data_IF_169236677689
#
_entry.id   IF_169236677689
#
_cell.length_a   1.000
_cell.length_b   1.000
_cell.length_c   1.000
_cell.angle_alpha   90.00
_cell.angle_beta   90.00
_cell.angle_gamma   90.00
#
_symmetry.space_group_name_H-M   'P 1'
#
loop_
_entity.id
_entity.type
_entity.pdbx_description
1 polymer ?
#
# COMPACT_ATOMS: atom_id res chain seq x y z
N UNK A 1 -28.97 3.46 0.80
CA UNK A 1 -27.70 3.86 1.15
C UNK A 1 -26.91 4.28 0.04
N UNK A 2 -25.62 5.08 0.29
CA UNK A 2 -24.05 4.88 -0.37
C UNK A 2 -23.52 3.84 0.28
N UNK A 3 -22.75 3.41 -1.42
CA UNK A 3 -21.19 2.46 -0.80
C UNK A 3 -20.16 3.02 0.34
N UNK A 4 -19.92 4.48 0.11
CA UNK A 4 -18.96 5.61 0.60
C UNK A 4 -20.20 5.81 1.80
N UNK A 5 -19.47 6.26 2.69
CA UNK A 5 -20.41 7.01 4.01
C UNK A 5 -20.24 8.09 3.79
N UNK A 6 -20.71 8.74 2.85
CA UNK A 6 -20.03 10.32 2.65
C UNK A 6 -20.96 11.23 3.35
N UNK A 7 -22.20 10.89 4.20
CA UNK A 7 -22.83 11.57 5.53
C UNK A 7 -21.72 12.03 6.54
N UNK A 8 -21.08 10.19 7.04
CA UNK A 8 -20.27 10.99 7.68
C UNK A 8 -18.78 11.64 7.28
N UNK A 9 -18.11 11.70 6.15
CA UNK A 9 -17.37 12.04 5.71
C UNK A 9 -17.72 13.28 5.51
N UNK A 10 -18.67 14.20 4.80
CA UNK A 10 -19.33 15.53 4.70
C UNK A 10 -19.48 16.38 6.09
N UNK A 11 -19.96 15.74 6.72
CA UNK A 11 -20.33 16.17 8.61
C UNK A 11 -18.64 16.26 9.02
N UNK A 12 -17.64 15.51 9.05
CA UNK A 12 -15.90 15.62 9.62
C UNK A 12 -15.10 16.39 8.37
N UNK A 13 -15.70 16.92 7.37
CA UNK A 13 -14.74 17.05 6.13
C UNK A 13 -13.65 18.15 6.76
N UNK A 14 -14.32 19.38 7.70
CA UNK A 14 -12.88 20.60 7.81
C UNK A 14 -11.92 19.81 8.72
N UNK A 15 -12.74 19.22 9.68
CA UNK A 15 -11.52 18.33 10.99
C UNK A 15 -10.85 17.01 10.34
N UNK A 16 -11.48 16.67 9.04
CA UNK A 16 -10.20 15.46 8.09
C UNK A 16 -8.94 16.82 7.29
N UNK A 17 -9.69 18.01 6.77
CA UNK A 17 -8.99 18.79 6.08
C UNK A 17 -7.40 19.08 6.94
N UNK A 18 -8.31 19.47 8.29
CA UNK A 18 -7.46 20.24 9.24
C UNK A 18 -5.94 19.08 9.88
N UNK A 19 -7.30 18.26 9.81
CA UNK A 19 -6.13 16.97 10.26
C UNK A 19 -4.82 16.56 9.42
N UNK A 20 -5.43 16.22 7.93
CA UNK A 20 -4.39 15.85 7.08
C UNK A 20 -3.08 16.81 6.77
N UNK A 21 -3.59 18.70 7.02
CA UNK A 21 -2.87 19.00 6.51
C UNK A 21 -1.57 19.21 7.78
N UNK A 22 -2.27 19.11 9.27
CA UNK A 22 -1.21 19.50 10.58
C UNK A 22 -0.44 18.41 10.81
N UNK A 23 -1.18 16.78 10.49
CA UNK A 23 -0.46 15.34 10.62
C UNK A 23 1.19 15.21 10.39
N UNK A 24 1.74 14.21 10.98
CA UNK A 24 3.06 14.53 10.74
C UNK A 24 3.70 12.83 11.30
N UNK A 25 4.30 12.05 10.75
CA UNK A 25 5.49 12.73 9.71
C UNK A 25 5.61 13.32 8.71
N UNK A 26 3.95 13.08 7.56
CA UNK A 26 3.69 13.50 6.67
C UNK A 26 2.23 13.27 6.57
N UNK A 27 1.46 13.92 5.65
CA UNK A 27 0.11 14.35 5.58
C UNK A 27 -0.66 12.67 5.50
N UNK A 28 -1.41 12.53 5.87
CA UNK A 28 -2.76 11.11 6.53
C UNK A 28 -4.02 11.58 7.21
N UNK A 29 -4.47 11.11 6.99
CA UNK A 29 -5.86 10.88 7.77
C UNK A 29 -6.26 9.27 8.10
N UNK A 30 -6.90 8.88 9.26
CA UNK A 30 -7.79 8.09 9.39
C UNK A 30 -8.85 8.04 9.72
N UNK A 31 -9.58 7.04 8.78
CA UNK A 31 -11.50 7.36 9.42
C UNK A 31 -12.10 6.47 9.53
N UNK A 32 -12.55 5.96 10.44
CA UNK A 32 -13.18 4.99 10.83
C UNK A 32 -15.43 4.71 10.13
N UNK A 33 -15.70 3.84 10.26
CA UNK A 33 -16.69 3.51 9.62
C UNK A 33 -16.92 3.95 8.52
N UNK A 34 -16.00 4.19 7.65
CA UNK A 34 -15.63 4.53 5.73
C UNK A 34 -16.54 4.17 5.06
N UNK A 35 -17.39 2.98 4.74
CA UNK A 35 -17.57 2.43 4.37
C UNK A 35 -19.18 2.47 4.38
N UNK A 36 -20.41 1.78 4.10
CA UNK A 36 -21.77 0.88 4.73
C UNK A 36 -21.03 -0.18 5.43
N UNK A 37 -21.88 -0.33 6.59
CA UNK A 37 -21.12 -1.71 7.37
C UNK A 37 -21.65 -2.93 6.06
N UNK A 38 -22.44 -2.51 6.00
CA UNK A 38 -22.67 -3.92 4.95
C UNK A 38 -22.29 -4.56 3.20
N UNK A 39 -21.26 -3.21 2.67
CA UNK A 39 -20.77 -3.49 2.15
C UNK A 39 -19.56 -3.70 2.50
N UNK A 40 -18.53 -3.39 3.54
CA UNK A 40 -17.57 -3.53 4.63
C UNK A 40 -17.29 -4.85 4.81
N UNK A 41 -19.05 -5.58 5.11
CA UNK A 41 -19.12 -7.16 6.20
C UNK A 41 -18.83 -7.85 4.38
N UNK A 42 -19.71 -7.62 3.74
CA UNK A 42 -19.43 -8.07 1.80
C UNK A 42 -18.53 -8.30 1.27
N UNK A 43 -17.03 -7.27 1.75
CA UNK A 43 -16.10 -7.52 0.99
C UNK A 43 -14.90 -8.76 1.48
N UNK A 44 -15.57 -9.36 2.65
CA UNK A 44 -15.01 -10.00 3.70
C UNK A 44 -15.01 -11.59 2.80
N UNK A 45 -16.29 -11.82 1.92
CA UNK A 45 -16.15 -12.67 1.01
C UNK A 45 -15.27 -13.05 0.10
N UNK A 46 -14.41 -12.20 -0.15
CA UNK A 46 -13.07 -12.82 -1.13
C UNK A 46 -12.28 -13.27 -0.67
N UNK A 47 -12.38 -13.13 1.03
CA UNK A 47 -10.79 -13.09 1.56
C UNK A 47 -11.08 -14.97 2.26
N UNK A 48 -12.44 -15.76 1.56
CA UNK A 48 -12.64 -16.65 2.04
C UNK A 48 -11.67 -17.89 1.24
N UNK A 49 -11.59 -17.63 0.02
CA UNK A 49 -10.78 -18.22 -1.16
C UNK A 49 -9.21 -17.85 -1.03
N UNK A 50 -8.04 -17.90 -0.78
CA UNK A 50 -7.24 -17.02 -1.25
C UNK A 50 -5.78 -17.67 -2.15
N UNK A 51 -6.31 -19.27 -2.53
CA UNK A 51 -5.50 -20.35 -3.12
C UNK A 51 -5.18 -20.21 -3.97
N UNK A 52 -5.53 -19.15 -4.93
CA UNK A 52 -5.19 -18.50 -6.47
C UNK A 52 -4.51 -17.06 -6.38
N UNK A 53 -4.35 -16.64 -5.17
CA UNK A 53 -3.88 -15.02 -4.79
C UNK A 53 -2.52 -15.04 -5.19
N UNK A 54 -1.65 -13.97 -6.20
CA UNK A 54 -0.55 -14.29 -5.81
C UNK A 54 0.47 -13.59 -4.56
N UNK A 55 1.57 -14.80 -4.45
CA UNK A 55 2.26 -14.95 -3.20
C UNK A 55 3.71 -13.92 -3.84
N UNK A 56 3.58 -13.14 -2.37
CA UNK A 56 4.86 -12.35 -2.26
C UNK A 56 5.52 -12.52 -1.17
N UNK A 57 6.58 -13.56 -1.03
CA UNK A 57 7.32 -13.83 -0.23
C UNK A 57 9.40 -13.65 -0.29
N UNK A 58 9.61 -12.50 0.13
CA UNK A 58 10.44 -12.16 -0.17
C UNK A 58 11.22 -11.53 1.15
N UNK A 59 12.46 -11.38 1.42
CA UNK A 59 12.50 -10.80 2.59
C UNK A 59 12.36 -9.70 3.17
N UNK A 60 12.16 -8.16 2.33
CA UNK A 60 11.21 -7.52 2.89
C UNK A 60 9.57 -7.64 2.74
N UNK A 61 8.87 -8.46 2.70
CA UNK A 61 7.77 -8.79 2.41
C UNK A 61 7.25 -10.18 2.40
N UNK A 62 5.99 -10.66 3.17
CA UNK A 62 5.55 -12.08 3.53
C UNK A 62 3.75 -11.52 3.05
N UNK A 63 3.37 -11.57 2.17
CA UNK A 63 1.68 -11.58 1.85
C UNK A 63 1.45 -12.15 1.05
N UNK A 64 -0.23 -12.47 0.50
CA UNK A 64 -0.77 -12.54 -0.69
C UNK A 64 -1.62 -11.38 -1.32
N UNK A 65 -1.47 -11.41 -2.72
CA UNK A 65 -2.35 -10.35 -3.24
C UNK A 65 -3.48 -10.69 -4.09
N UNK A 66 -4.41 -10.52 -4.25
CA UNK A 66 -5.38 -10.59 -5.52
C UNK A 66 -5.43 -9.29 -6.27
N UNK A 67 -5.11 -9.01 -7.51
CA UNK A 67 -4.52 -8.28 -8.52
C UNK A 67 -5.67 -8.45 -9.63
N UNK A 68 -5.94 -9.93 -10.11
CA UNK A 68 -6.65 -9.98 -11.26
C UNK A 68 -8.21 -9.66 -10.84
N UNK A 69 -8.75 -8.58 -11.38
CA UNK A 69 -9.93 -7.41 -12.12
C UNK A 69 -11.25 -8.91 -11.87
N UNK A 70 -10.80 -9.87 -12.96
CA UNK A 70 -11.94 -11.14 -13.16
C UNK A 70 -11.84 -12.02 -12.20
N UNK A 71 -11.33 -11.84 -10.79
CA UNK A 71 -11.54 -12.86 -9.79
C UNK A 71 -12.03 -12.16 -8.52
N UNK A 72 -12.20 -10.79 -8.64
CA UNK A 72 -12.95 -10.28 -7.53
C UNK A 72 -14.25 -10.19 -8.04
N UNK A 73 -15.20 -10.45 -6.82
CA UNK A 73 -16.75 -10.60 -6.47
C UNK A 73 -17.37 -9.13 -7.06
N UNK A 74 -18.46 -8.96 -7.56
CA UNK A 74 -19.30 -7.90 -7.87
C UNK A 74 -19.43 -6.90 -6.34
N UNK A 75 -19.26 -6.71 -5.60
CA UNK A 75 -19.16 -6.64 -4.51
C UNK A 75 -17.90 -5.72 -4.07
N UNK A 76 -16.91 -6.47 -4.85
CA UNK A 76 -15.42 -5.69 -4.19
C UNK A 76 -15.28 -4.94 -5.61
N UNK A 77 -16.30 -4.88 -7.36
CA UNK A 77 -15.68 -4.33 -8.43
C UNK A 77 -16.30 -3.46 -8.05
N UNK A 78 -17.75 -3.08 -7.19
CA UNK A 78 -18.83 -2.24 -6.97
C UNK A 78 -17.94 -0.72 -6.02
N UNK A 79 -16.89 -1.44 -4.81
CA UNK A 79 -16.69 -0.52 -3.87
C UNK A 79 -15.35 0.07 -4.58
N UNK A 80 -14.17 -0.66 -5.53
CA UNK A 80 -13.54 0.14 -6.58
C UNK A 80 -13.81 1.49 -7.38
N UNK A 81 -15.19 0.63 -7.81
CA UNK A 81 -15.62 2.01 -8.95
C UNK A 81 -16.27 2.90 -7.58
N UNK A 82 -16.86 2.87 -6.51
CA UNK A 82 -17.27 3.98 -5.77
C UNK A 82 -16.19 4.95 -5.16
N UNK A 83 -14.83 4.04 -5.55
CA UNK A 83 -13.88 4.47 -4.80
C UNK A 83 -12.90 5.68 -5.85
N UNK A 84 -13.12 5.02 -6.87
CA UNK A 84 -12.91 6.29 -8.53
C UNK A 84 -13.91 7.08 -8.99
N UNK A 85 -15.40 7.17 -8.05
CA UNK A 85 -16.28 7.86 -8.73
C UNK A 85 -16.04 9.22 -8.72
N UNK A 86 -16.42 9.91 -9.15
CA UNK A 86 -16.38 11.76 -9.30
C UNK A 86 -16.17 12.15 -7.89
N UNK A 87 -17.78 12.01 -7.25
CA UNK A 87 -17.87 12.47 -5.81
C UNK A 87 -16.74 12.10 -5.32
N UNK A 88 -16.25 10.47 -5.05
CA UNK A 88 -14.91 10.67 -4.14
C UNK A 88 -14.16 11.14 -4.86
N UNK A 89 -13.34 11.13 -5.59
CA UNK A 89 -12.27 12.09 -6.36
C UNK A 89 -12.40 13.43 -5.96
N UNK A 90 -13.74 14.07 -6.01
CA UNK A 90 -14.09 15.57 -5.60
C UNK A 90 -14.05 15.70 -3.67
N UNK A 91 -14.09 14.76 -3.30
CA UNK A 91 -13.85 14.82 -2.06
C UNK A 91 -12.54 14.36 -1.56
N UNK A 92 -11.46 13.63 -2.18
CA UNK A 92 -10.14 13.79 -1.83
C UNK A 92 -9.40 14.73 -2.21
N UNK A 93 -9.86 15.80 -3.58
CA UNK A 93 -9.09 16.90 -4.08
C UNK A 93 -9.54 18.06 -2.88
N UNK A 94 -10.92 17.81 -2.27
CA UNK A 94 -11.30 19.11 -1.16
C UNK A 94 -10.50 18.61 0.31
N UNK A 95 -10.04 17.10 0.49
CA UNK A 95 -9.65 16.85 1.75
C UNK A 95 -7.73 17.00 1.45
N UNK A 96 -7.43 17.09 0.55
CA UNK A 96 -5.69 17.33 0.24
C UNK A 96 -5.28 17.97 -0.18
N UNK A 97 -6.21 18.95 -1.24
CA UNK A 97 -5.85 20.22 -1.74
C UNK A 97 -5.33 19.87 -3.15
N UNK A 98 -4.97 18.23 -3.52
CA UNK A 98 -4.35 18.15 -4.91
C UNK A 98 -5.41 18.11 -5.85
N UNK A 99 -5.18 18.60 -6.55
CA UNK A 99 -6.05 18.28 -7.83
C UNK A 99 -6.10 17.84 -9.22
N UNK A 100 -7.10 17.58 -9.85
CA UNK A 100 -6.34 16.45 -10.84
C UNK A 100 -6.24 15.04 -11.07
N UNK A 101 -6.98 15.03 -9.61
CA UNK A 101 -6.74 13.32 -9.06
C UNK A 101 -7.12 11.94 -10.38
N UNK A 102 -6.65 11.12 -10.48
CA UNK A 102 -6.52 10.25 -11.74
C UNK A 102 -6.73 8.82 -10.85
N UNK A 103 -7.59 7.70 -11.11
CA UNK A 103 -7.20 6.27 -10.59
C UNK A 103 -6.66 5.33 -12.22
N UNK A 104 -6.08 4.55 -11.64
CA UNK A 104 -5.88 3.97 -13.21
C UNK A 104 -7.15 2.72 -13.26
N UNK A 105 -6.50 2.11 -14.36
CA UNK A 105 -7.22 0.67 -14.41
C UNK A 105 -7.15 -0.22 -13.48
N UNK A 106 -7.98 -1.24 -12.73
CA UNK A 106 -7.98 -2.26 -11.91
C UNK A 106 -6.99 -3.39 -12.67
N UNK A 107 -7.00 -3.13 -13.75
CA UNK A 107 -6.12 -4.37 -14.55
C UNK A 107 -4.82 -4.23 -14.74
N UNK A 108 -4.18 -2.64 -14.56
CA UNK A 108 -2.84 -2.13 -14.75
C UNK A 108 -1.97 -1.80 -13.12
N UNK A 109 -2.57 -0.88 -12.78
CA UNK A 109 -1.64 -1.01 -11.39
C UNK A 109 -2.67 -0.15 -10.29
N UNK A 110 -2.27 -0.09 -8.96
CA UNK A 110 -3.15 0.50 -7.82
C UNK A 110 -4.19 0.24 -7.45
N UNK A 111 -4.80 -1.04 -7.97
CA UNK A 111 -5.93 -2.08 -6.98
C UNK A 111 -5.43 -2.98 -6.60
N UNK A 112 -6.18 -3.61 -5.52
CA UNK A 112 -5.63 -4.96 -5.32
C UNK A 112 -5.99 -5.04 -3.59
N UNK A 113 -6.55 -6.17 -3.60
CA UNK A 113 -6.81 -7.02 -2.32
C UNK A 113 -5.72 -7.81 -1.29
N UNK A 114 -5.31 -7.29 -0.57
CA UNK A 114 -4.52 -8.36 0.23
C UNK A 114 -4.45 -8.69 1.49
N UNK A 115 -3.75 -10.03 1.46
CA UNK A 115 -3.82 -10.67 2.90
C UNK A 115 -2.29 -11.16 3.43
N UNK A 116 -2.48 -10.66 5.01
CA UNK A 116 -1.24 -10.99 5.48
C UNK A 116 -1.57 -12.01 6.52
N UNK A 117 -1.03 -13.33 6.55
CA UNK A 117 -1.19 -14.29 7.12
C UNK A 117 -0.03 -14.49 8.67
N UNK A 118 -0.27 -15.42 9.74
CA UNK A 118 0.80 -15.24 11.02
C UNK A 118 2.10 -15.55 10.32
N UNK A 119 2.83 -15.17 10.73
CA UNK A 119 4.44 -14.65 10.45
C UNK A 119 4.53 -14.00 9.37
N UNK A 120 3.35 -13.23 8.60
CA UNK A 120 4.11 -12.01 7.22
C UNK A 120 3.74 -10.85 8.04
N UNK A 121 4.91 -10.18 7.13
CA UNK A 121 4.91 -8.94 7.51
C UNK A 121 5.09 -8.26 5.96
N UNK A 122 5.47 -6.58 6.24
CA UNK A 122 5.84 -5.23 5.23
C UNK A 122 6.80 -4.74 5.90
N UNK A 123 7.96 -4.91 5.63
CA UNK A 123 9.24 -3.83 6.16
C UNK A 123 8.87 -2.21 5.51
N UNK A 124 9.68 -2.22 6.44
CA UNK A 124 9.61 -0.62 6.43
C UNK A 124 9.89 0.25 4.94
N UNK A 125 9.43 0.99 4.08
CA UNK A 125 9.74 1.29 2.86
C UNK A 125 8.77 2.38 2.52
N UNK A 126 9.44 3.69 1.61
CA UNK A 126 8.91 4.85 0.94
C UNK A 126 8.20 4.18 -0.92
N UNK A 127 7.19 3.96 -1.03
CA UNK A 127 6.91 3.90 -2.37
C UNK A 127 7.33 4.21 -3.49
N UNK A 128 7.44 3.53 -4.51
CA UNK A 128 7.59 3.82 -6.18
C UNK A 128 6.49 5.01 -6.56
N UNK A 129 7.06 5.96 -6.97
CA UNK A 129 5.87 7.33 -7.29
C UNK A 129 5.73 7.23 -8.72
N UNK A 130 6.36 6.88 -9.59
CA UNK A 130 5.92 6.70 -10.94
C UNK A 130 5.05 5.69 -11.67
N UNK A 131 3.86 5.57 -12.17
CA UNK A 131 3.35 4.66 -12.89
C UNK A 131 3.91 3.83 -13.40
N UNK A 132 3.95 1.96 -13.50
CA UNK A 132 4.89 1.04 -14.40
C UNK A 132 4.64 1.56 -15.89
N UNK A 133 3.69 2.16 -16.30
CA UNK A 133 3.23 2.21 -17.98
C UNK A 133 2.96 3.99 -18.44
N UNK A 134 2.23 4.74 -17.53
CA UNK A 134 1.90 5.82 -17.89
C UNK A 134 3.13 6.80 -17.39
N UNK A 135 4.27 6.58 -17.37
CA UNK A 135 5.32 7.90 -17.43
C UNK A 135 5.61 9.13 -16.61
N UNK A 136 4.01 9.60 -17.45
CA UNK A 136 3.84 10.90 -16.71
C UNK A 136 2.64 11.03 -15.17
N UNK A 137 2.57 9.67 -15.12
CA UNK A 137 1.43 9.76 -13.73
C UNK A 137 2.31 9.44 -12.79
N UNK A 138 2.20 10.44 -11.88
CA UNK A 138 2.52 10.47 -10.02
C UNK A 138 1.55 9.88 -9.39
N UNK A 139 2.29 9.20 -8.49
CA UNK A 139 1.82 8.78 -7.46
C UNK A 139 1.20 9.66 -6.47
N UNK A 140 0.33 10.01 -5.88
CA UNK A 140 0.23 11.24 -5.03
C UNK A 140 -0.71 10.31 -3.48
N UNK A 141 -1.51 9.50 -3.86
CA UNK A 141 -2.24 8.99 -2.37
C UNK A 141 -2.09 7.52 -2.60
N UNK A 142 -1.94 7.48 -1.39
CA UNK A 142 -2.42 5.57 -0.69
C UNK A 142 -3.97 5.38 0.10
N UNK A 143 -4.99 4.79 -0.05
CA UNK A 143 -6.02 4.49 0.07
C UNK A 143 -5.82 2.85 0.87
N UNK A 144 -5.90 2.55 2.06
CA UNK A 144 -5.91 1.55 2.55
C UNK A 144 -7.28 1.48 3.47
N UNK A 145 -7.71 0.31 2.86
CA UNK A 145 -8.90 -0.39 3.81
C UNK A 145 -8.60 -1.48 4.67
N UNK A 146 -9.48 -1.20 5.84
CA UNK A 146 -8.95 -2.56 6.65
C UNK A 146 -10.50 -3.24 6.74
N UNK A 147 -10.41 -4.34 6.77
CA UNK A 147 -11.34 -5.49 7.13
C UNK A 147 -10.82 -6.61 8.01
N UNK A 148 -10.56 -6.22 9.22
CA UNK A 148 -10.31 -7.21 10.44
C UNK A 148 -10.98 -6.81 11.30
N UNK A 149 -12.23 -8.21 11.64
CA UNK A 149 -12.98 -7.96 12.68
C UNK A 149 -11.81 -8.08 14.35
N UNK A 150 -12.53 -7.49 15.27
CA UNK A 150 -11.92 -8.65 16.35
C UNK A 150 -10.43 -8.14 16.25
N UNK A 151 -8.98 -7.32 15.66
CA UNK A 151 -8.65 -6.90 15.56
C UNK A 151 -8.03 -6.49 16.97
N UNK A 152 -7.18 -7.21 17.29
CA UNK A 152 -6.16 -6.84 18.83
C UNK A 152 -4.65 -6.31 18.65
N UNK A 153 -3.99 -5.61 19.40
CA UNK A 153 -2.98 -5.07 19.10
C UNK A 153 -1.33 -6.07 19.12
N UNK A 154 -1.94 -6.63 20.16
CA UNK A 154 -1.01 -8.27 20.52
C UNK A 154 -0.56 -8.82 18.82
N UNK A 155 -1.38 -8.88 18.09
CA UNK A 155 -1.59 -9.56 16.76
C UNK A 155 -0.63 -8.63 15.94
N UNK A 156 0.17 -7.78 16.41
CA UNK A 156 1.18 -7.05 15.23
C UNK A 156 -0.11 -6.39 14.31
N UNK A 157 1.23 -6.32 13.46
CA UNK A 157 0.35 -5.56 12.14
C UNK A 157 -0.46 -4.05 11.62
N UNK A 158 0.38 -3.25 13.39
CA UNK A 158 0.03 -1.69 13.11
C UNK A 158 0.75 -1.28 12.20
N UNK A 159 -0.17 -0.03 11.22
CA UNK A 159 0.69 0.70 10.14
C UNK A 159 1.41 1.49 10.70
N UNK A 160 2.39 1.64 10.66
CA UNK A 160 3.81 2.47 11.35
C UNK A 160 3.88 3.38 10.21
N UNK A 161 4.63 4.70 10.83
CA UNK A 161 4.75 5.76 9.89
C UNK A 161 5.86 6.17 10.42
N UNK A 162 6.89 6.49 9.71
CA UNK A 162 8.35 6.65 10.28
C UNK A 162 8.86 8.59 9.91
N UNK A 163 9.77 8.62 10.78
CA UNK A 163 10.08 9.76 9.96
C UNK A 163 11.13 10.02 9.03
N UNK A 164 11.44 11.29 8.35
CA UNK A 164 11.99 11.13 6.83
C UNK A 164 13.56 10.63 6.93
N UNK A 165 13.93 10.43 8.46
CA UNK A 165 15.27 10.11 8.91
C UNK A 165 15.72 8.57 9.53
N UNK A 166 14.32 7.60 9.33
CA UNK A 166 13.85 6.54 9.84
C UNK A 166 14.45 6.26 11.36
N UNK A 167 14.19 7.28 12.51
CA UNK A 167 15.26 7.23 13.58
C UNK A 167 13.80 7.25 14.29
N UNK A 168 12.48 7.31 14.19
CA UNK A 168 11.64 7.22 15.49
C UNK A 168 10.22 6.95 14.44
N UNK A 169 9.54 5.54 14.85
CA UNK A 169 8.16 5.93 14.31
C UNK A 169 7.37 7.00 14.95
N UNK A 170 6.24 7.72 14.54
CA UNK A 170 5.67 8.21 14.86
C UNK A 170 4.48 8.30 15.13
N UNK A 171 3.74 7.32 14.50
CA UNK A 171 2.37 6.62 14.02
C UNK A 171 2.55 5.50 13.95
N UNK A 172 1.29 5.21 15.07
CA UNK A 172 1.29 3.74 14.68
C UNK A 172 -0.43 3.55 14.72
N UNK A 173 -0.97 2.79 13.82
CA UNK A 173 -2.63 2.91 13.20
C UNK A 173 -2.91 1.15 13.51
N UNK A 174 -3.95 0.79 13.97
CA UNK A 174 -4.27 -0.71 14.34
C UNK A 174 -5.30 -0.72 13.37
N UNK A 175 -5.14 -1.84 12.31
CA UNK A 175 -5.62 -1.97 11.08
C UNK A 175 -7.13 -2.70 11.75
N UNK A 176 -7.90 -2.10 12.14
CA UNK A 176 -9.25 -2.58 12.62
C UNK A 176 -10.61 -2.37 11.29
N UNK A 177 -11.71 -3.05 11.56
CA UNK A 177 -12.53 -3.15 10.74
C UNK A 177 -12.69 -2.10 10.27
N UNK A 178 -13.26 -1.57 8.71
CA UNK A 178 -14.08 -0.44 8.07
C UNK A 178 -13.22 0.97 8.72
N UNK A 179 -11.73 0.72 8.87
CA UNK A 179 -10.70 1.72 8.93
C UNK A 179 -10.26 1.89 7.95
N UNK A 180 -10.58 3.14 7.36
CA UNK A 180 -9.65 3.83 5.46
C UNK A 180 -8.78 4.99 6.85
N UNK A 181 -7.47 4.65 6.05
CA UNK A 181 -6.40 5.02 5.82
C UNK A 181 -5.93 6.00 4.43
N UNK A 182 -5.44 7.39 4.89
CA UNK A 182 -5.22 7.61 3.26
C UNK A 182 -3.70 8.73 3.69
N UNK A 183 -2.87 8.58 2.74
CA UNK A 183 -2.16 9.39 3.05
C UNK A 183 -1.05 9.89 2.30
N UNK A 184 -0.64 10.81 1.79
CA UNK A 184 0.05 11.53 0.48
C UNK A 184 1.17 9.90 0.50
N UNK A 185 1.92 10.10 -0.74
CA UNK A 185 2.95 9.64 -1.74
C UNK A 185 4.28 10.36 -1.65
N UNK A 186 5.43 10.44 -1.11
CA UNK A 186 6.48 11.16 -1.26
C UNK A 186 7.72 10.46 -1.33
N UNK A 187 8.91 10.74 -1.59
CA UNK A 187 10.23 10.06 -1.44
C UNK A 187 10.73 9.69 -0.26
N UNK A 188 9.86 9.94 1.06
CA UNK A 188 10.15 10.15 2.37
C UNK A 188 8.97 9.87 3.46
N UNK A 189 8.35 8.95 2.65
CA UNK A 189 6.90 8.43 3.40
C UNK A 189 6.99 7.17 3.92
N UNK A 190 7.69 6.95 4.97
CA UNK A 190 8.27 5.44 5.45
C UNK A 190 7.27 4.76 6.01
N UNK A 191 6.83 4.08 5.50
CA UNK A 191 5.35 3.02 6.18
C UNK A 191 5.68 1.65 5.85
N UNK A 192 4.73 0.74 6.89
CA UNK A 192 5.34 -0.63 6.92
C UNK A 192 4.21 -1.35 8.16
N UNK A 193 4.45 -2.67 7.86
CA UNK A 193 4.35 -3.39 9.50
C UNK A 193 5.19 -4.00 9.31
N UNK A 194 6.41 -3.89 10.14
CA UNK A 194 7.70 -4.85 9.84
C UNK A 194 7.69 -5.60 10.96
N UNK A 195 6.78 -6.00 11.95
CA UNK A 195 6.53 -7.01 13.07
C UNK A 195 5.77 -8.18 12.44
N UNK A 196 6.53 -9.41 12.23
CA UNK A 196 5.82 -10.30 11.80
C UNK A 196 4.43 -11.07 12.71
N UNK A 197 3.26 -10.73 12.15
CA UNK A 197 2.33 -11.07 12.54
C UNK A 197 2.26 -12.69 13.58
N UNK A 198 1.15 -12.30 14.67
CA UNK A 198 1.21 -13.46 16.06
C UNK A 198 -0.40 -13.57 15.91
N UNK A 199 -0.96 -13.06 14.90
CA UNK A 199 -2.96 -13.29 14.81
C UNK A 199 -3.13 -14.86 14.72
N UNK A 200 -4.41 -15.84 15.15
CA UNK A 200 -4.88 -16.81 15.05
C UNK A 200 -4.89 -16.69 13.46
N UNK A 201 -4.64 -18.15 13.25
CA UNK A 201 -4.37 -18.78 11.72
C UNK A 201 -5.83 -18.64 10.94
N UNK A 202 -7.13 -18.28 11.68
CA UNK A 202 -7.94 -17.67 10.82
C UNK A 202 -8.39 -16.34 10.75
N UNK A 203 -7.18 -15.40 11.66
CA UNK A 203 -7.52 -14.01 11.36
C UNK A 203 -6.61 -13.58 10.92
N UNK A 204 -6.54 -13.57 9.50
CA UNK A 204 -5.59 -12.72 8.99
C UNK A 204 -5.69 -11.24 8.93
N UNK A 205 -4.44 -10.43 8.91
CA UNK A 205 -4.66 -8.89 8.05
C UNK A 205 -5.18 -8.82 7.05
N UNK A 206 -6.14 -8.40 6.95
CA UNK A 206 -7.02 -8.19 5.25
C UNK A 206 -7.27 -6.78 5.07
N UNK A 207 -7.30 -6.16 3.63
CA UNK A 207 -6.80 -5.01 3.21
C UNK A 207 -7.36 -5.03 2.15
N UNK A 208 -7.66 -3.82 1.23
CA UNK A 208 -8.38 -2.99 -0.12
C UNK A 208 -7.00 -2.00 -0.04
N UNK A 209 -6.44 -2.01 -1.03
CA UNK A 209 -5.63 -1.05 -1.77
C UNK A 209 -6.01 -0.56 -2.81
N UNK A 210 -5.68 1.34 -3.09
CA UNK A 210 -6.23 1.67 -4.13
C UNK A 210 -5.00 3.35 -4.23
N UNK A 211 -4.25 3.57 -4.94
CA UNK A 211 -3.51 4.52 -5.28
C UNK A 211 -4.35 5.72 -6.58
N UNK A 212 -3.96 7.13 -6.36
CA UNK A 212 -4.62 8.03 -6.39
C UNK A 212 -3.35 8.94 -7.00
N UNK A 213 -3.04 9.06 -8.15
CA UNK A 213 -2.06 9.42 -9.52
C UNK A 213 -2.61 11.15 -9.96
N UNK A 214 -1.47 11.82 -10.14
CA UNK A 214 -2.21 12.94 -11.05
C UNK A 214 -0.86 12.89 -12.17
N UNK A 215 -0.99 13.15 -13.44
CA UNK A 215 -0.49 13.52 -14.86
C UNK A 215 0.72 15.01 -14.40
N UNK A 216 1.87 14.73 -15.08
CA UNK A 216 2.83 15.86 -15.09
C UNK A 216 3.33 15.89 -16.65
N UNK A 217 3.20 17.12 -16.61
CA UNK A 217 4.03 18.05 -18.07
C UNK A 217 5.21 16.95 -18.80
N UNK A 218 6.40 16.52 -17.73
CA UNK A 218 7.12 15.61 -18.14
C UNK A 218 7.26 14.37 -17.86
N UNK A 219 7.78 13.78 -18.28
CA UNK A 219 8.06 12.19 -17.66
C UNK A 219 8.85 12.01 -16.43
N UNK A 220 7.83 11.11 -15.16
CA UNK A 220 8.91 11.57 -13.42
C UNK A 220 9.87 10.39 -14.03
N UNK A 221 10.40 10.49 -13.02
CA UNK A 221 12.03 9.65 -12.85
C UNK A 221 11.48 8.61 -12.17
N UNK A 222 11.83 7.24 -12.56
CA UNK A 222 11.66 6.21 -11.89
C UNK A 222 12.28 5.76 -10.71
N UNK A 223 12.05 6.02 -9.35
CA UNK A 223 11.91 5.54 -7.94
C UNK A 223 11.28 4.15 -7.74
N UNK A 224 12.49 3.17 -7.82
CA UNK A 224 11.89 2.07 -6.68
C UNK A 224 11.29 2.43 -5.44
N UNK A 225 10.65 1.32 -5.06
CA UNK A 225 10.44 0.87 -3.65
C UNK A 225 11.32 1.01 -2.96
N UNK A 226 11.89 1.92 -2.21
CA UNK A 226 13.35 1.88 -1.14
C UNK A 226 12.74 1.90 0.13
N UNK A 227 13.20 0.56 0.94
CA UNK A 227 13.26 -0.37 2.06
C UNK A 227 14.11 0.10 2.99
N UNK A 228 13.79 0.42 3.76
CA UNK A 228 14.80 1.24 5.10
C UNK A 228 14.35 0.08 6.20
N UNK A 229 15.64 -0.20 7.27
CA UNK A 229 15.58 -1.00 8.35
C UNK A 229 15.83 -0.20 9.61
N UNK A 230 14.72 -0.81 10.52
CA UNK A 230 14.84 0.47 11.48
C UNK A 230 16.09 0.39 12.54
N UNK A 231 16.47 1.54 13.39
CA UNK A 231 17.32 1.87 14.36
C UNK A 231 17.54 0.20 14.82
N UNK A 232 16.71 -0.54 15.65
CA UNK A 232 16.52 -1.64 16.39
C UNK A 232 16.84 -2.88 15.92
N UNK A 233 16.20 -3.12 14.44
CA UNK A 233 16.33 -3.93 13.61
C UNK A 233 17.94 -4.44 13.77
N UNK A 234 17.88 -5.95 14.15
CA UNK A 234 19.53 -6.70 14.18
C UNK A 234 20.35 -6.23 12.66
N UNK A 235 21.76 -6.50 13.11
CA UNK A 235 22.76 -6.15 11.71
C UNK A 235 22.57 -7.23 10.51
N UNK A 236 21.91 -8.32 10.70
CA UNK A 236 21.53 -9.25 9.34
C UNK A 236 20.61 -8.57 8.95
N UNK A 237 19.54 -8.10 9.31
CA UNK A 237 18.10 -7.64 8.57
C UNK A 237 18.77 -6.33 7.89
N UNK A 238 19.39 -5.08 8.77
CA UNK A 238 20.34 -3.89 7.88
C UNK A 238 21.39 -4.46 6.41
N UNK A 239 21.79 -5.29 7.11
CA UNK A 239 22.71 -5.50 5.85
C UNK A 239 21.78 -6.31 4.52
N UNK A 240 20.94 -7.13 5.18
CA UNK A 240 19.54 -7.51 4.02
C UNK A 240 19.35 -6.33 3.05
N UNK A 241 18.50 -5.73 3.74
CA UNK A 241 17.64 -4.68 3.10
C UNK A 241 18.99 -3.54 2.73
N UNK A 242 19.67 -3.13 3.02
CA UNK A 242 20.84 -2.47 2.64
C UNK A 242 21.64 -3.32 0.96
N UNK A 243 21.80 -4.47 1.11
CA UNK A 243 22.33 -4.94 -0.23
C UNK A 243 21.04 -5.30 -1.21
N UNK A 244 19.58 -5.05 -1.08
CA UNK A 244 18.82 -5.05 -1.77
C UNK A 244 18.34 -3.59 -2.73
N UNK A 245 18.54 -2.76 -1.70
CA UNK A 245 18.83 -1.01 -2.35
C UNK A 245 19.63 -0.95 -3.14
N UNK A 246 21.20 -1.53 -2.83
CA UNK A 246 22.33 -1.64 -3.72
C UNK A 246 21.69 -2.49 -5.37
N UNK A 247 21.44 -3.75 -4.90
CA UNK A 247 20.98 -4.44 -6.28
C UNK A 247 19.78 -3.74 -7.07
N UNK A 248 18.63 -3.49 -6.42
CA UNK A 248 17.49 -2.80 -7.20
C UNK A 248 18.18 -1.29 -7.63
N UNK A 249 19.19 -0.29 -7.32
CA UNK A 249 18.96 0.76 -8.17
C UNK A 249 20.34 0.52 -8.73
N UNK A 250 21.11 -0.59 -8.90
CA UNK A 250 22.00 -1.35 -10.08
C UNK A 250 20.96 -1.67 -10.70
N UNK A 251 20.20 -2.46 -10.68
CA UNK A 251 19.20 -3.39 -11.92
C UNK A 251 18.14 -2.06 -12.62
N UNK A 252 18.06 -1.16 -12.27
CA UNK A 252 17.56 -0.08 -12.61
C UNK A 252 18.40 0.70 -12.79
N UNK A 253 19.52 0.96 -12.83
CA UNK A 253 20.26 2.02 -13.96
C UNK A 253 20.60 0.69 -14.60
N UNK A 254 20.95 0.40 -14.96
CA UNK A 254 21.80 -0.89 -16.18
C UNK A 254 20.23 -1.36 -17.17
N UNK A 255 19.07 -1.08 -16.83
CA UNK A 255 17.95 -1.51 -17.50
C UNK A 255 17.92 0.27 -18.37
N UNK A 256 17.92 1.10 -17.40
CA UNK A 256 17.26 2.67 -17.89
C UNK A 256 18.82 2.72 -18.83
N UNK A 257 20.49 2.36 -18.68
CA UNK A 257 21.23 2.38 -19.68
C UNK A 257 21.34 1.22 -21.28
N UNK A 258 19.94 0.63 -21.16
CA UNK A 258 19.48 -0.32 -22.51
C UNK A 258 21.25 -1.79 -22.00
N UNK A 259 21.76 -1.60 -21.19
CA UNK A 259 22.73 -2.54 -21.21
C UNK A 259 22.18 -4.17 -20.81
N UNK A 260 21.01 -3.92 -20.01
CA UNK A 260 20.23 -5.45 -19.93
C UNK A 260 19.09 -5.39 -20.54
N UNK A 261 19.14 -6.40 -21.33
CA UNK A 261 17.56 -6.63 -22.58
C UNK A 261 16.83 -7.37 -21.25
N UNK A 262 15.09 -7.10 -21.69
CA UNK A 262 14.25 -7.79 -20.28
C UNK A 262 14.21 -9.36 -20.04
N UNK A 263 14.91 -10.20 -21.42
CA UNK A 263 14.96 -11.22 -21.03
C UNK A 263 16.43 -11.70 -19.90
N UNK A 264 17.26 -10.64 -19.85
CA UNK A 264 18.78 -11.26 -19.35
C UNK A 264 18.14 -11.09 -17.50
N UNK A 265 17.36 -9.31 -18.16
CA UNK A 265 17.25 -9.19 -16.43
C UNK A 265 15.99 -9.69 -15.57
N UNK A 266 15.56 -10.86 -16.69
CA UNK A 266 14.27 -11.51 -15.53
C UNK A 266 15.56 -12.96 -14.98
N UNK A 267 16.46 -13.12 -15.72
CA UNK A 267 17.45 -14.35 -15.36
C UNK A 267 18.43 -13.97 -14.10
N UNK A 268 18.16 -12.58 -14.29
CA UNK A 268 19.31 -11.48 -13.13
C UNK A 268 18.79 -11.81 -11.99
N UNK A 269 17.47 -11.78 -12.12
CA UNK A 269 16.64 -11.52 -10.78
C UNK A 269 15.99 -12.74 -10.63
N UNK A 270 16.33 -13.73 -10.77
CA UNK A 270 15.92 -15.12 -10.65
C UNK A 270 17.19 -15.37 -9.53
N UNK A 271 18.77 -15.07 -10.41
CA UNK A 271 19.27 -15.55 -9.63
C UNK A 271 19.81 -14.84 -8.05
N UNK A 272 19.27 -13.55 -8.34
CA UNK A 272 19.11 -13.25 -7.20
C UNK A 272 18.39 -13.48 -6.19
N UNK A 273 17.13 -13.94 -6.42
CA UNK A 273 16.23 -14.56 -6.04
C UNK A 273 17.06 -15.89 -5.17
N UNK A 274 17.60 -16.81 -6.22
CA UNK A 274 17.82 -18.21 -5.29
C UNK A 274 18.71 -17.90 -4.19
N UNK A 275 19.62 -16.96 -3.85
CA UNK A 275 20.84 -16.27 -3.47
C UNK A 275 20.10 -16.29 -2.32
N UNK A 276 19.13 -15.15 -1.94
CA UNK A 276 18.74 -14.85 -1.04
C UNK A 276 17.66 -15.80 -0.22
N UNK A 277 16.86 -16.62 -0.74
CA UNK A 277 16.24 -17.38 -0.79
C UNK A 277 16.08 -18.32 -0.18
N UNK A 278 17.39 -19.17 -0.53
CA UNK A 278 17.98 -20.84 -0.55
C UNK A 278 17.62 -21.64 -0.75
N UNK A 279 16.32 -21.56 -1.92
CA UNK A 279 15.53 -22.19 -3.08
C UNK A 279 15.58 -22.05 -4.38
#
# INVERSE_FOLDING_TARGET
MGIINFSLLNNQIEKLVTDFNKKRPFHYVVIDNFLDETYAENLLKDFKDTSEWSHYCHYNEKKLALIDRKKYSETTLEVFEALKSTAFINFLQNLTKINNLLTDELEEEGANLTEVKEGGFLNIHSDFQSHSTKKKWNRELNLLLYLNQDWKSEYNGDLEFWDENMMECKVTTVPIFNRCVIFKTEEKTFHGHPNPLTCPKDMPRKSLILYYFTERDKNIEVHPTDYRARPHDGLRKKTLISLDGVIVKSFTHLKRTKILSDKRAGTFLKLIKKIFTGK
#
